data_IF_969544902355
#
_entry.id   IF_969544902355
#
_cell.length_a   1.000
_cell.length_b   1.000
_cell.length_c   1.000
_cell.angle_alpha   90.00
_cell.angle_beta   90.00
_cell.angle_gamma   90.00
#
_symmetry.space_group_name_H-M   'P 1'
#
loop_
_entity.id
_entity.type
_entity.pdbx_description
1 polymer ?
#
# COMPACT_ATOMS: atom_id res chain seq x y z
N UNK A 1 -7.30 10.76 22.40
CA UNK A 1 -7.54 11.42 21.01
C UNK A 1 -7.81 10.47 19.96
N UNK A 2 -9.20 10.28 19.33
CA UNK A 2 -9.45 9.83 18.19
C UNK A 2 -8.83 10.59 16.44
N UNK A 3 -7.92 9.72 16.58
CA UNK A 3 -7.02 10.19 15.24
C UNK A 3 -8.15 10.36 14.03
N UNK A 4 -7.99 11.40 13.43
CA UNK A 4 -8.75 11.17 12.25
C UNK A 4 -8.46 10.63 11.11
N UNK A 5 -8.79 9.23 10.97
CA UNK A 5 -7.98 8.10 10.67
C UNK A 5 -8.67 7.98 8.83
N UNK A 6 -8.58 7.89 7.79
CA UNK A 6 -8.64 7.87 6.52
C UNK A 6 -8.11 6.74 5.75
N UNK A 7 -8.23 5.36 6.26
CA UNK A 7 -8.21 4.03 5.50
C UNK A 7 -8.71 3.55 4.13
N UNK A 8 -9.95 4.76 3.77
CA UNK A 8 -10.26 4.59 2.25
C UNK A 8 -8.80 5.01 1.47
N UNK A 9 -7.79 5.66 1.68
CA UNK A 9 -6.90 5.85 0.86
C UNK A 9 -6.24 4.69 0.81
N UNK A 10 -5.79 3.69 1.26
CA UNK A 10 -5.54 2.48 0.49
C UNK A 10 -6.06 1.69 -0.25
N UNK A 11 -7.38 1.98 -0.09
CA UNK A 11 -8.56 1.33 -1.26
C UNK A 11 -8.29 1.83 -2.10
N UNK A 12 -8.37 2.77 -2.29
CA UNK A 12 -7.64 3.94 -3.87
C UNK A 12 -6.64 3.85 -4.06
N UNK A 13 -5.09 3.74 -3.89
CA UNK A 13 -4.16 2.80 -3.75
C UNK A 13 -4.29 1.95 -4.20
N UNK A 14 -5.01 0.63 -3.51
CA UNK A 14 -5.02 -0.63 -4.38
C UNK A 14 -6.36 -0.66 -5.98
N UNK A 15 -6.85 -0.02 -6.05
CA UNK A 15 -7.39 0.46 -7.00
C UNK A 15 -7.11 0.75 -8.15
N UNK A 16 -6.14 1.86 -8.10
CA UNK A 16 -5.55 2.43 -9.13
C UNK A 16 -4.37 1.70 -9.53
N UNK A 17 -3.76 1.37 -8.37
CA UNK A 17 -2.14 0.21 -9.04
C UNK A 17 -3.22 -0.93 -9.81
N UNK A 18 -4.53 -1.67 -9.39
CA UNK A 18 -5.16 -2.97 -10.32
C UNK A 18 -5.26 -2.79 -11.12
N UNK A 19 -5.97 -1.18 -11.77
CA UNK A 19 -6.17 -0.49 -12.99
C UNK A 19 -4.87 -0.34 -13.59
N UNK A 20 -3.99 0.27 -12.80
CA UNK A 20 -2.59 0.58 -13.94
C UNK A 20 -2.21 -0.74 -13.89
N UNK A 21 -2.16 -1.64 -13.52
CA UNK A 21 -1.58 -3.42 -14.01
C UNK A 21 -2.44 -4.00 -15.15
N UNK A 22 -3.67 -3.90 -15.03
CA UNK A 22 -4.68 -4.61 -15.99
C UNK A 22 -4.30 -3.31 -17.37
N UNK A 23 -4.20 -2.70 -17.64
CA UNK A 23 -3.66 -2.18 -18.82
C UNK A 23 -2.40 -2.60 -19.57
N UNK A 24 -1.24 -3.25 -18.92
CA UNK A 24 -0.55 -4.32 -19.17
C UNK A 24 0.69 -3.24 -19.38
N UNK A 25 1.20 -2.14 -18.81
CA UNK A 25 2.33 -1.29 -19.25
C UNK A 25 2.96 -2.25 -19.17
N UNK A 26 3.89 -1.53 -20.26
CA UNK A 26 6.07 -1.91 -19.44
C UNK A 26 6.07 -1.55 -18.39
N UNK A 27 7.47 -2.41 -17.27
CA UNK A 27 7.88 -2.83 -16.67
C UNK A 27 8.33 -0.67 -16.50
N UNK A 28 8.80 -0.53 -16.76
CA UNK A 28 9.61 1.23 -16.83
C UNK A 28 8.58 1.82 -16.58
N UNK A 29 7.38 1.84 -17.26
CA UNK A 29 5.96 2.77 -17.32
C UNK A 29 5.50 2.32 -15.86
N UNK A 30 5.17 1.36 -15.65
CA UNK A 30 4.24 0.52 -14.42
C UNK A 30 4.97 1.05 -13.22
N UNK A 31 6.43 1.01 -12.75
CA UNK A 31 7.07 1.30 -11.72
C UNK A 31 7.22 2.70 -11.40
N UNK A 32 6.93 3.57 -12.98
CA UNK A 32 7.21 5.06 -12.81
C UNK A 32 5.91 5.59 -12.17
N UNK A 33 4.35 4.99 -12.66
CA UNK A 33 3.60 5.28 -12.72
C UNK A 33 2.81 4.53 -11.28
N UNK A 34 3.08 3.43 -11.23
CA UNK A 34 2.90 3.00 -9.46
C UNK A 34 3.83 3.83 -8.50
N UNK A 35 5.08 3.63 -8.42
CA UNK A 35 5.43 4.87 -7.56
C UNK A 35 5.08 5.96 -7.28
N UNK A 36 4.64 6.99 -8.07
CA UNK A 36 3.56 8.18 -7.87
C UNK A 36 2.38 7.60 -6.47
N UNK A 37 1.97 6.62 -7.78
CA UNK A 37 0.75 6.11 -6.75
C UNK A 37 1.00 5.99 -5.36
N UNK A 38 2.14 5.26 -5.00
CA UNK A 38 2.74 4.78 -3.65
C UNK A 38 2.91 6.21 -2.91
N UNK A 39 3.44 7.22 -3.37
CA UNK A 39 4.03 8.20 -2.80
C UNK A 39 3.00 8.67 -2.33
N UNK A 40 2.02 9.16 -3.54
CA UNK A 40 0.62 10.08 -2.96
C UNK A 40 0.23 9.28 -1.30
N UNK A 41 -0.27 7.55 -1.41
CA UNK A 41 -0.53 7.22 -0.09
C UNK A 41 0.60 7.84 1.20
N UNK A 42 1.50 7.37 1.17
CA UNK A 42 2.58 7.17 2.04
C UNK A 42 2.56 8.69 2.53
N UNK A 43 2.46 10.03 1.55
CA UNK A 43 2.68 11.39 1.38
C UNK A 43 2.19 12.21 3.34
N UNK A 44 0.62 10.77 3.51
CA UNK A 44 -0.10 10.90 4.62
C UNK A 44 -0.30 9.82 5.61
N UNK A 45 0.20 9.81 7.05
CA UNK A 45 0.57 8.93 7.88
C UNK A 45 -0.68 8.90 8.71
N UNK A 46 -1.44 8.67 7.86
CA UNK A 46 -2.81 8.77 8.52
C UNK A 46 -4.29 7.70 8.56
N UNK A 47 -3.18 6.22 7.69
CA UNK A 47 -4.52 5.51 7.13
C UNK A 47 -4.49 4.31 7.31
N UNK A 48 -2.96 3.59 7.95
CA UNK A 48 -2.27 3.00 8.53
C UNK A 48 -2.96 2.15 9.75
N UNK A 49 -3.63 1.22 10.10
CA UNK A 49 -4.32 0.79 11.07
C UNK A 49 -2.73 -0.02 12.80
N UNK A 50 -2.84 1.05 13.27
CA UNK A 50 -1.56 0.57 14.46
C UNK A 50 -1.39 -0.88 14.94
N UNK A 51 -2.41 -1.55 14.50
CA UNK A 51 -2.35 -3.09 15.02
C UNK A 51 -1.10 -3.46 13.59
N UNK A 52 -1.24 -2.72 12.63
CA UNK A 52 -0.10 -3.24 11.45
C UNK A 52 1.17 -1.75 11.59
N UNK A 53 1.50 -1.22 12.42
CA UNK A 53 2.46 -0.74 12.42
C UNK A 53 3.57 -1.10 13.90
N UNK A 54 3.08 -1.86 14.50
CA UNK A 54 3.54 -2.28 16.29
C UNK A 54 5.26 -3.33 15.94
N UNK A 55 6.36 -2.26 16.18
CA UNK A 55 7.54 -3.20 16.26
C UNK A 55 7.23 -4.51 16.48
N UNK A 56 8.24 -5.28 16.42
CA UNK A 56 9.04 -6.58 17.46
C UNK A 56 10.50 -6.31 17.74
N UNK A 57 10.98 -6.46 19.34
CA UNK A 57 11.94 -6.22 19.25
C UNK A 57 12.98 -6.95 18.74
N UNK A 58 12.66 -8.11 18.90
CA UNK A 58 13.25 -9.45 18.32
C UNK A 58 13.93 -9.30 16.39
N UNK A 59 12.84 -9.20 15.65
CA UNK A 59 12.81 -8.68 13.94
C UNK A 59 11.91 -7.69 13.77
N UNK A 60 11.81 -6.89 12.57
CA UNK A 60 11.15 -6.63 11.65
C UNK A 60 10.20 -7.20 11.75
N UNK A 61 9.26 -7.00 11.57
CA UNK A 61 7.65 -7.27 11.10
C UNK A 61 6.90 -7.19 9.98
N UNK A 62 6.20 -8.15 9.21
CA UNK A 62 5.75 -7.68 8.04
C UNK A 62 4.67 -8.14 8.02
N UNK A 63 3.86 -7.10 7.86
CA UNK A 63 1.90 -7.38 8.12
C UNK A 63 1.15 -6.94 6.77
N UNK A 64 0.75 -8.15 6.01
CA UNK A 64 -0.13 -8.46 4.46
C UNK A 64 -1.25 -7.50 4.42
N UNK A 65 -1.23 -6.29 3.85
CA UNK A 65 -2.19 -5.80 3.97
C UNK A 65 -2.97 -5.80 3.03
N UNK A 66 -2.97 -6.10 1.62
CA UNK A 66 -3.49 -6.68 0.18
C UNK A 66 -2.74 -7.40 -0.01
N UNK A 67 -3.44 -8.60 -0.86
CA UNK A 67 -3.11 -9.66 -1.51
C UNK A 67 -4.28 -9.64 -2.97
N UNK A 68 -3.79 -9.04 -4.07
CA UNK A 68 -4.37 -9.13 -5.37
C UNK A 68 -5.17 -10.50 -5.72
N UNK A 69 -6.01 -10.84 -5.80
CA UNK A 69 -7.27 -12.09 -6.38
C UNK A 69 -6.29 -12.60 -7.52
N UNK A 70 -5.74 -12.10 -8.40
CA UNK A 70 -4.85 -12.24 -9.63
C UNK A 70 -3.44 -12.56 -9.41
N UNK A 71 -2.87 -12.17 -8.25
CA UNK A 71 -2.12 -12.58 -7.64
C UNK A 71 -1.06 -11.82 -8.46
N UNK A 72 -1.48 -10.61 -8.84
CA UNK A 72 -0.11 -9.85 -9.82
C UNK A 72 0.63 -8.66 -8.53
N UNK A 73 0.36 -8.60 -7.89
CA UNK A 73 0.69 -7.64 -6.57
C UNK A 73 0.52 -8.16 -5.53
N UNK A 74 0.98 -7.66 -4.11
CA UNK A 74 1.39 -7.00 -2.98
C UNK A 74 0.98 -6.05 -1.91
N UNK A 75 0.87 -5.91 -1.16
CA UNK A 75 1.11 -4.42 -0.09
C UNK A 75 1.39 -4.88 0.83
N UNK A 76 2.56 -4.80 1.78
CA UNK A 76 2.69 -5.27 2.68
C UNK A 76 3.48 -3.71 3.55
N UNK A 77 2.92 -3.25 5.20
CA UNK A 77 3.56 -3.08 6.11
C UNK A 77 5.14 -3.56 6.77
N UNK A 78 5.32 -2.72 6.60
CA UNK A 78 7.44 -3.46 7.08
C UNK A 78 7.37 -2.09 8.24
N UNK A 79 7.98 -2.96 9.48
CA UNK A 79 8.05 -1.95 10.49
C UNK A 79 8.85 -2.96 11.53
#
# INVERSE_FOLDING_TARGET
>A
MTQNRHPERLGAFIDALAELIGSEPHEGDLLRRGGKLLAQLVSHDDWLADEFAQPDPARYQQFLLHADPQQRFSVVSFV
#
